data_IF_047988381403
#
_entry.id   IF_047988381403
#
_cell.length_a   1.000
_cell.length_b   1.000
_cell.length_c   1.000
_cell.angle_alpha   90.00
_cell.angle_beta   90.00
_cell.angle_gamma   90.00
#
_symmetry.space_group_name_H-M   'P 1'
#
loop_
_entity.id
_entity.type
_entity.pdbx_description
1 polymer ?
#
# COMPACT_ATOMS: atom_id res chain seq x y z
N UNK A 1 7.77 14.96 -2.71
CA UNK A 1 6.43 15.79 -2.60
C UNK A 1 5.49 15.26 -2.70
N UNK A 2 4.28 15.63 -2.29
CA UNK A 2 2.91 15.21 -2.39
C UNK A 2 1.83 16.06 -2.83
N UNK A 3 0.76 16.11 -3.64
CA UNK A 3 0.27 17.34 -4.44
C UNK A 3 -0.92 17.81 -3.66
N UNK A 4 -1.34 17.10 -2.05
CA UNK A 4 -2.34 17.70 -1.50
C UNK A 4 -1.93 18.23 -0.58
N UNK A 5 -1.57 19.42 -0.60
CA UNK A 5 -1.49 20.51 0.43
C UNK A 5 -2.73 21.08 1.18
N UNK A 6 -3.80 20.65 0.98
CA UNK A 6 -5.11 21.50 1.14
C UNK A 6 -5.17 20.20 2.29
N UNK A 7 -5.27 19.25 2.20
CA UNK A 7 -5.18 18.47 3.99
C UNK A 7 -4.60 18.42 5.05
N UNK A 8 -4.52 18.47 5.78
CA UNK A 8 -4.32 18.50 7.08
C UNK A 8 -3.16 17.47 7.36
N UNK A 9 -2.10 17.76 7.66
CA UNK A 9 -1.35 15.98 8.19
C UNK A 9 -2.01 15.68 9.55
N UNK A 10 -1.98 14.31 9.59
CA UNK A 10 -2.82 13.54 10.39
C UNK A 10 -1.76 12.64 11.19
N UNK A 11 -1.62 12.32 12.37
CA UNK A 11 -0.35 11.27 12.97
C UNK A 11 -1.37 9.76 12.35
N UNK A 12 -0.14 8.72 12.45
CA UNK A 12 -0.91 7.56 11.32
C UNK A 12 -1.81 7.28 12.30
N UNK A 13 -1.72 7.11 13.59
CA UNK A 13 -2.23 6.17 14.42
C UNK A 13 -3.34 6.74 14.75
N UNK A 14 -4.34 8.27 13.96
CA UNK A 14 -5.39 8.55 14.20
C UNK A 14 -5.75 7.76 13.29
N UNK A 15 -5.03 8.29 11.99
CA UNK A 15 -5.72 7.27 10.68
C UNK A 15 -6.33 5.86 11.00
N UNK A 16 -5.16 5.09 11.44
CA UNK A 16 -5.48 3.70 11.81
C UNK A 16 -6.79 2.90 12.93
N UNK A 17 -6.87 4.15 13.42
CA UNK A 17 -7.75 4.28 14.85
C UNK A 17 -9.44 4.22 14.53
N UNK A 18 -9.33 4.47 12.87
CA UNK A 18 -10.85 4.38 12.39
C UNK A 18 -11.72 5.55 13.03
N UNK A 19 -11.48 6.28 13.88
CA UNK A 19 -12.03 7.42 14.91
C UNK A 19 -13.06 8.08 14.12
N UNK A 20 -12.91 8.24 12.80
CA UNK A 20 -13.76 8.90 11.66
C UNK A 20 -15.20 7.89 11.47
N UNK A 21 -14.89 6.40 11.25
CA UNK A 21 -15.80 5.71 11.00
C UNK A 21 -16.95 5.82 12.05
N UNK A 22 -17.12 6.47 12.57
CA UNK A 22 -18.38 6.26 13.81
C UNK A 22 -19.43 7.23 13.28
N UNK A 23 -20.53 6.38 12.72
CA UNK A 23 -21.55 7.16 12.55
C UNK A 23 -22.52 7.24 13.09
N UNK A 24 -23.91 8.24 13.15
CA UNK A 24 -24.89 8.37 14.10
C UNK A 24 -25.89 7.66 12.90
N UNK A 25 -26.79 6.42 13.11
CA UNK A 25 -28.18 6.45 12.63
C UNK A 25 -29.45 7.82 13.19
N UNK A 26 -30.36 7.93 12.52
CA UNK A 26 -31.77 7.87 13.08
C UNK A 26 -31.97 7.18 14.28
N UNK A 27 -32.45 7.64 15.67
CA UNK A 27 -32.70 7.12 16.62
C UNK A 27 -31.35 6.77 17.57
N UNK A 28 -30.36 7.38 17.14
CA UNK A 28 -29.78 7.56 17.85
C UNK A 28 -28.34 5.86 17.83
N UNK A 29 -28.52 5.59 17.28
CA UNK A 29 -27.61 4.31 17.04
C UNK A 29 -26.57 4.76 17.08
N UNK A 30 -25.11 4.21 16.99
CA UNK A 30 -24.38 4.77 16.84
C UNK A 30 -23.81 3.31 15.99
N UNK A 31 -22.98 3.48 14.48
CA UNK A 31 -22.26 2.14 13.88
C UNK A 31 -21.26 2.46 13.30
N UNK A 32 -20.34 1.85 13.32
CA UNK A 32 -18.77 2.59 12.57
C UNK A 32 -18.99 1.50 11.17
N UNK A 33 -18.41 2.24 10.34
CA UNK A 33 -18.21 1.52 8.83
C UNK A 33 -16.68 1.08 8.76
N UNK A 34 -16.58 0.00 8.03
CA UNK A 34 -15.55 -1.17 8.29
C UNK A 34 -14.04 -0.52 7.28
N UNK A 35 -14.92 0.46 6.49
CA UNK A 35 -13.99 1.25 5.72
C UNK A 35 -14.61 2.84 4.87
N UNK A 36 -13.80 3.78 4.88
CA UNK A 36 -14.21 4.85 4.00
C UNK A 36 -13.37 5.04 2.84
N UNK A 37 -14.17 5.32 1.69
CA UNK A 37 -12.55 6.16 0.42
C UNK A 37 -12.56 7.34 1.10
N UNK A 38 -11.63 8.17 1.84
CA UNK A 38 -11.00 8.73 2.24
C UNK A 38 -9.44 9.16 1.48
N UNK A 39 -9.12 10.30 1.94
CA UNK A 39 -7.77 10.39 1.33
C UNK A 39 -7.39 11.54 2.93
N UNK A 40 -5.90 11.08 3.36
CA UNK A 40 -5.07 11.68 4.77
C UNK A 40 -3.57 11.61 3.78
N UNK A 41 -3.39 13.00 4.74
CA UNK A 41 -1.88 13.38 4.29
C UNK A 41 -1.41 13.06 5.33
N UNK A 42 -0.40 12.17 5.90
CA UNK A 42 0.79 12.37 6.53
C UNK A 42 2.25 11.93 6.65
N UNK A 43 2.96 12.27 7.87
CA UNK A 43 3.88 12.05 7.36
C UNK A 43 4.77 10.77 8.26
N UNK A 44 5.01 9.91 7.68
CA UNK A 44 5.76 8.64 7.97
C UNK A 44 7.14 8.14 7.49
N UNK A 45 7.54 7.01 7.77
CA UNK A 45 8.97 6.60 7.68
C UNK A 45 8.81 5.08 7.37
N UNK A 46 9.51 4.46 6.30
CA UNK A 46 9.57 3.28 5.83
C UNK A 46 9.99 2.40 7.13
N UNK A 47 9.71 1.25 6.95
CA UNK A 47 10.56 0.13 8.32
C UNK A 47 10.89 -1.24 7.78
N UNK A 48 9.50 -1.58 6.43
CA UNK A 48 9.97 -2.66 5.63
C UNK A 48 8.92 -2.66 4.03
N UNK A 49 9.08 -3.16 3.53
CA UNK A 49 8.38 -3.82 2.25
C UNK A 49 8.43 -5.31 1.62
N UNK A 50 7.38 -5.20 1.26
CA UNK A 50 7.22 -6.24 0.35
C UNK A 50 6.42 -6.30 -1.44
N UNK A 51 7.03 -6.90 -1.97
CA UNK A 51 8.01 -8.53 -1.77
C UNK A 51 9.01 -8.14 -1.78
N UNK A 52 10.08 -9.09 -0.82
CA UNK A 52 11.29 -8.92 -0.11
C UNK A 52 12.44 -8.40 -1.47
N UNK A 53 12.64 -8.69 -2.49
CA UNK A 53 13.01 -8.18 -3.51
C UNK A 53 12.22 -7.36 -4.42
N UNK A 54 13.25 -6.40 -4.88
CA UNK A 54 12.81 -5.13 -5.05
C UNK A 54 12.62 -5.22 -7.08
N UNK A 55 13.70 -6.29 -7.26
CA UNK A 55 13.09 -6.87 -8.95
C UNK A 55 11.92 -7.55 -8.89
N UNK A 56 11.04 -8.07 -7.90
CA UNK A 56 9.38 -8.36 -8.10
C UNK A 56 8.50 -6.96 -8.05
N UNK A 57 9.07 -5.91 -7.51
CA UNK A 57 7.58 -4.85 -7.33
C UNK A 57 7.39 -4.46 -8.94
N UNK A 58 7.93 -4.80 -10.02
CA UNK A 58 6.97 -4.64 -11.23
C UNK A 58 6.46 -6.38 -11.54
N UNK A 59 5.22 -6.18 -11.97
CA UNK A 59 4.36 -7.52 -12.33
C UNK A 59 3.80 -7.67 -14.04
N UNK A 60 4.26 -8.31 -14.20
CA UNK A 60 4.06 -8.70 -16.06
C UNK A 60 2.19 -8.95 -15.75
N UNK A 61 1.93 -7.62 -16.85
CA UNK A 61 0.20 -7.73 -16.61
C UNK A 61 -0.49 -8.16 -18.27
N UNK A 62 -1.37 -8.60 -18.36
CA UNK A 62 -1.99 -8.83 -19.53
C UNK A 62 -3.71 -7.71 -19.62
N UNK A 63 -3.39 -7.24 -20.35
CA UNK A 63 -4.53 -6.43 -20.93
C UNK A 63 -4.76 -6.56 -22.01
N UNK A 64 -6.07 -7.72 -21.61
CA UNK A 64 -7.29 -8.52 -22.70
C UNK A 64 -8.02 -7.31 -22.84
N UNK A 65 -8.20 -7.05 -24.33
CA UNK A 65 -8.60 -5.77 -24.86
C UNK A 65 -10.33 -5.97 -24.86
N UNK A 66 -10.66 -4.67 -23.77
CA UNK A 66 -12.21 -4.43 -23.51
C UNK A 66 -13.44 -4.34 -23.98
N UNK A 67 -12.82 -4.30 -25.30
CA UNK A 67 -14.50 -4.71 -26.69
C UNK A 67 -13.46 -4.81 -27.94
N UNK A 68 -13.28 -5.70 -27.92
CA UNK A 68 -13.44 -6.58 -29.31
C UNK A 68 -14.77 -6.88 -30.15
N UNK A 69 -15.63 -5.58 -30.55
CA UNK A 69 -16.53 -6.07 -31.50
C UNK A 69 -15.75 -6.19 -32.88
N UNK A 70 -14.47 -6.35 -32.91
CA UNK A 70 -13.97 -6.47 -34.15
C UNK A 70 -13.19 -8.10 -34.55
N UNK A 71 -13.54 -8.75 -35.62
CA UNK A 71 -13.30 -9.89 -36.13
C UNK A 71 -11.65 -9.28 -36.68
N UNK A 72 -10.93 -9.59 -35.53
CA UNK A 72 -9.36 -9.66 -36.09
C UNK A 72 -8.90 -9.25 -34.73
N UNK A 73 -8.53 -11.11 -34.26
CA UNK A 73 -7.61 -11.11 -32.97
C UNK A 73 -6.51 -10.33 -32.65
N UNK A 74 -6.23 -9.48 -32.27
CA UNK A 74 -5.55 -8.67 -31.29
C UNK A 74 -4.85 -9.40 -30.93
N UNK A 75 -3.69 -9.76 -30.66
CA UNK A 75 -3.11 -10.57 -29.42
C UNK A 75 -2.81 -9.50 -28.44
N UNK A 76 -3.16 -10.34 -26.98
CA UNK A 76 -3.06 -10.04 -25.94
C UNK A 76 -1.44 -8.83 -25.38
N UNK A 77 -2.36 -7.50 -25.37
CA UNK A 77 -0.50 -6.71 -25.20
C UNK A 77 -0.17 -6.95 -23.64
N UNK A 78 1.03 -7.27 -23.64
CA UNK A 78 1.52 -7.76 -22.57
C UNK A 78 2.27 -5.98 -21.98
N UNK A 79 2.18 -5.87 -20.49
CA UNK A 79 2.47 -4.87 -20.11
C UNK A 79 3.02 -5.10 -18.35
N UNK A 80 3.56 -4.44 -17.95
CA UNK A 80 4.03 -4.09 -16.99
C UNK A 80 3.13 -2.80 -15.74
N UNK A 81 3.20 -3.59 -14.30
CA UNK A 81 2.35 -2.43 -13.35
C UNK A 81 3.44 -2.76 -11.98
N UNK A 82 3.53 -1.39 -11.82
CA UNK A 82 3.99 -1.45 -10.73
C UNK A 82 3.23 -2.11 -9.21
N UNK A 83 3.37 -3.44 -8.39
CA UNK A 83 2.99 -3.61 -7.75
C UNK A 83 3.36 -4.10 -6.51
N UNK A 84 3.85 -3.57 -5.44
CA UNK A 84 4.82 -3.63 -4.11
C UNK A 84 3.74 -2.78 -3.11
N UNK A 85 4.40 -3.46 -1.77
CA UNK A 85 3.36 -2.56 -0.42
C UNK A 85 4.96 -1.92 0.59
N UNK A 86 4.77 -1.10 0.72
CA UNK A 86 5.61 -0.36 2.20
C UNK A 86 5.60 -0.85 3.81
N UNK A 87 5.68 -1.18 4.08
CA UNK A 87 5.35 -1.02 5.49
C UNK A 87 6.03 0.53 6.59
N UNK A 88 4.89 1.21 7.02
CA UNK A 88 5.41 2.44 7.56
C UNK A 88 5.35 2.63 8.89
N UNK A 89 5.80 3.22 9.62
CA UNK A 89 5.12 4.11 10.72
C UNK A 89 5.22 5.31 10.85
N UNK A 90 4.47 6.14 12.17
CA UNK A 90 4.76 7.36 11.79
C UNK A 90 5.95 8.11 12.59
N UNK A 91 6.27 9.15 11.47
CA UNK A 91 7.23 9.96 12.42
C UNK A 91 7.18 10.56 13.17
N UNK A 92 6.22 10.90 14.37
CA UNK A 92 6.75 11.72 15.22
C UNK A 92 7.36 10.95 16.29
N UNK A 93 7.67 11.65 16.96
CA UNK A 93 9.07 10.96 18.30
C UNK A 93 7.99 10.19 19.58
N UNK A 94 7.87 9.04 19.36
CA UNK A 94 7.40 8.61 21.03
C UNK A 94 8.17 8.08 21.93
N UNK A 95 7.46 7.87 23.41
CA UNK A 95 8.15 7.54 24.27
C UNK A 95 8.94 6.13 23.59
N UNK A 96 10.15 5.44 24.37
CA UNK A 96 10.85 4.89 24.06
C UNK A 96 10.11 3.03 24.23
N UNK A 97 9.02 2.97 25.29
CA UNK A 97 8.52 1.96 25.62
C UNK A 97 6.92 1.87 24.93
N UNK A 98 6.59 1.92 23.64
CA UNK A 98 5.67 2.45 23.69
C UNK A 98 5.58 1.90 22.12
N UNK A 99 4.97 0.34 21.56
CA UNK A 99 4.82 -0.34 20.28
C UNK A 99 4.61 0.85 18.95
N UNK A 100 5.39 1.22 18.23
CA UNK A 100 4.62 1.77 16.73
C UNK A 100 4.08 1.15 16.11
N UNK A 101 3.10 1.15 15.64
CA UNK A 101 2.13 0.91 14.61
C UNK A 101 2.33 0.64 13.37
N UNK A 102 2.49 -0.04 12.65
CA UNK A 102 2.82 0.02 11.32
C UNK A 102 1.57 -0.08 10.29
N UNK A 103 1.19 0.73 9.34
CA UNK A 103 0.54 0.39 7.99
C UNK A 103 0.95 0.03 7.07
N UNK A 104 0.25 -0.80 6.14
CA UNK A 104 0.72 -1.38 5.03
C UNK A 104 -0.05 -0.31 4.49
N UNK A 105 1.20 -0.04 2.97
CA UNK A 105 0.68 0.68 1.67
C UNK A 105 1.21 0.39 0.78
N UNK A 106 -0.29 0.00 0.23
CA UNK A 106 0.02 -0.41 -1.27
C UNK A 106 0.48 0.69 -2.35
N UNK A 107 1.16 0.11 -3.41
CA UNK A 107 1.93 1.04 -4.11
C UNK A 107 1.78 0.29 -5.45
N UNK A 108 0.41 0.46 -6.63
CA UNK A 108 0.08 -0.10 -7.81
C UNK A 108 -0.10 0.86 -8.90
N UNK A 109 0.19 0.53 -10.29
CA UNK A 109 0.02 0.96 -11.39
C UNK A 109 0.57 2.32 -11.66
N UNK A 110 -0.48 2.88 -11.69
CA UNK A 110 -0.10 4.65 -12.21
C UNK A 110 0.68 5.41 -10.93
N UNK A 111 0.18 4.97 -9.53
CA UNK A 111 0.74 5.51 -8.63
C UNK A 111 2.18 5.13 -8.44
N UNK A 112 2.40 3.88 -8.22
CA UNK A 112 4.02 3.61 -8.84
C UNK A 112 4.53 4.15 -9.88
N UNK A 113 4.24 4.41 -10.94
CA UNK A 113 4.84 5.36 -12.28
C UNK A 113 5.12 7.06 -11.58
N UNK A 114 3.93 7.16 -10.69
CA UNK A 114 4.39 8.63 -10.41
C UNK A 114 5.58 9.11 -9.12
N UNK A 115 5.01 7.40 -8.27
CA UNK A 115 5.80 7.37 -7.11
C UNK A 115 7.77 7.55 -7.73
N UNK A 116 7.76 6.58 -8.37
CA UNK A 116 9.21 6.26 -9.00
C UNK A 116 9.53 7.47 -9.87
N UNK A 117 8.20 8.24 -10.66
CA UNK A 117 9.05 9.11 -11.87
C UNK A 117 9.57 8.12 -12.96
N UNK A 118 8.50 6.77 -13.19
CA UNK A 118 9.66 5.60 -14.27
C UNK A 118 7.72 4.97 -14.46
N UNK A 119 7.77 4.57 -15.67
CA UNK A 119 7.04 3.36 -16.44
C UNK A 119 7.20 1.97 -15.54
N UNK A 120 6.15 1.10 -15.27
CA UNK A 120 7.06 0.39 -14.88
C UNK A 120 7.05 -0.95 -16.01
N UNK A 121 8.07 -1.96 -15.87
CA UNK A 121 8.78 -2.43 -17.03
C UNK A 121 9.73 -3.83 -16.15
N UNK A 122 10.03 -5.05 -16.89
CA UNK A 122 11.33 -5.80 -16.86
C UNK A 122 12.27 -5.46 -15.69
N UNK A 123 12.20 -5.37 -14.73
CA UNK A 123 13.37 -5.15 -13.52
C UNK A 123 14.67 -5.80 -13.71
N UNK A 124 14.29 -6.96 -13.92
CA UNK A 124 15.47 -8.15 -14.23
C UNK A 124 16.07 -7.92 -15.49
N UNK A 125 15.91 -7.59 -16.08
CA UNK A 125 16.35 -7.02 -18.04
C UNK A 125 16.71 -5.92 -17.96
N UNK A 126 16.72 -5.23 -17.32
CA UNK A 126 17.24 -4.03 -17.31
C UNK A 126 18.25 -3.22 -16.17
N UNK A 127 19.15 -4.18 -15.94
CA UNK A 127 20.24 -3.59 -14.74
C UNK A 127 20.33 -2.11 -14.25
N UNK A 128 20.16 -1.62 -15.31
CA UNK A 128 21.11 0.04 -15.51
C UNK A 128 19.23 0.76 -14.97
N UNK A 129 18.12 0.55 -14.93
CA UNK A 129 17.33 1.20 -14.37
C UNK A 129 16.79 0.76 -13.48
N UNK A 130 17.21 -0.79 -12.92
CA UNK A 130 17.08 -1.61 -11.58
C UNK A 130 18.02 -0.57 -10.70
N UNK A 131 19.13 -0.12 -10.88
CA UNK A 131 19.81 0.60 -10.23
C UNK A 131 19.62 2.11 -10.17
N UNK A 132 18.96 2.35 -11.06
CA UNK A 132 18.20 4.10 -10.76
C UNK A 132 16.86 3.83 -9.70
N UNK A 133 16.00 2.80 -10.05
CA UNK A 133 15.13 3.00 -9.02
C UNK A 133 15.50 2.26 -7.92
N UNK A 134 16.33 1.65 -7.65
CA UNK A 134 17.46 1.26 -5.92
C UNK A 134 17.77 3.00 -5.33
N UNK A 135 18.60 3.47 -6.38
CA UNK A 135 19.10 4.50 -5.57
C UNK A 135 17.75 5.68 -5.68
N UNK A 136 16.61 5.85 -6.26
CA UNK A 136 15.79 6.68 -5.67
C UNK A 136 14.70 5.99 -4.34
N UNK A 137 14.42 4.61 -4.43
CA UNK A 137 13.99 3.78 -3.36
C UNK A 137 14.94 4.53 -2.11
N UNK A 138 16.33 3.97 -1.88
CA UNK A 138 17.18 4.73 -1.41
C UNK A 138 17.06 6.27 -0.50
N UNK A 139 16.76 6.43 -1.45
CA UNK A 139 15.68 7.80 -0.47
C UNK A 139 14.65 8.42 0.66
N UNK A 140 14.04 7.16 -0.04
CA UNK A 140 13.15 7.31 0.95
C UNK A 140 12.91 6.30 2.04
N UNK A 141 13.86 5.10 1.99
CA UNK A 141 14.31 4.13 3.20
C UNK A 141 15.79 3.79 3.92
N UNK A 142 16.28 4.23 3.02
CA UNK A 142 17.95 4.71 3.72
C UNK A 142 18.64 3.17 3.21
N UNK A 143 19.33 2.38 4.37
CA UNK A 143 19.80 1.30 4.51
C UNK A 143 19.08 -0.22 4.35
N UNK A 144 17.75 0.04 4.25
CA UNK A 144 16.57 -0.69 4.52
C UNK A 144 17.00 -2.18 3.75
N UNK A 145 17.26 -2.04 2.07
CA UNK A 145 17.38 -3.17 1.59
C UNK A 145 18.65 -3.77 1.90
N UNK A 146 19.98 -3.18 2.21
CA UNK A 146 20.88 -3.83 2.86
C UNK A 146 20.92 -4.62 3.71
N UNK A 147 20.13 -3.93 4.95
CA UNK A 147 20.39 -4.61 5.89
C UNK A 147 19.25 -5.56 5.68
N UNK A 148 18.06 -5.80 5.09
CA UNK A 148 17.16 -6.57 5.29
C UNK A 148 17.99 -7.86 4.30
N UNK A 149 18.76 -7.29 2.78
CA UNK A 149 19.43 -8.80 2.23
C UNK A 149 20.17 -9.27 3.16
N UNK A 150 21.03 -8.49 4.00
CA UNK A 150 21.94 -9.16 5.42
C UNK A 150 21.49 -9.75 6.09
N UNK A 151 20.28 -9.84 6.51
CA UNK A 151 19.35 -10.51 7.78
C UNK A 151 19.00 -12.10 6.74
N UNK A 152 18.45 -11.78 5.01
CA UNK A 152 17.84 -12.78 4.68
C UNK A 152 18.69 -13.99 4.54
N UNK A 153 20.16 -13.29 3.89
CA UNK A 153 21.22 -14.18 3.57
C UNK A 153 21.54 -15.05 4.45
N UNK A 154 21.84 -14.58 6.22
CA UNK A 154 22.03 -14.74 7.62
C UNK A 154 21.41 -15.87 8.18
N UNK A 155 19.65 -15.74 7.49
CA UNK A 155 18.75 -16.47 8.24
C UNK A 155 18.20 -15.57 9.16
N UNK A 156 18.14 -14.94 9.30
CA UNK A 156 17.48 -13.83 10.31
C UNK A 156 16.25 -13.53 10.03
N UNK A 157 14.95 -13.27 11.27
CA UNK A 157 13.90 -12.71 10.91
C UNK A 157 14.02 -11.31 10.92
N UNK A 158 14.59 -10.25 11.39
CA UNK A 158 15.01 -9.03 12.12
C UNK A 158 16.61 -8.74 11.41
N UNK A 159 16.28 -7.22 11.51
CA UNK A 159 17.49 -6.61 10.68
C UNK A 159 17.89 -5.84 11.51
N UNK A 160 18.79 -5.40 11.32
CA UNK A 160 19.49 -3.75 12.10
C UNK A 160 18.72 -2.62 11.92
N UNK A 161 19.08 -1.53 12.47
CA UNK A 161 18.74 -0.20 12.62
C UNK A 161 18.75 0.30 11.44
N UNK A 162 17.38 0.56 10.48
CA UNK A 162 17.04 1.42 9.80
C UNK A 162 16.66 2.69 9.63
N UNK A 163 17.98 3.52 8.79
CA UNK A 163 18.39 5.28 8.37
C UNK A 163 16.89 5.58 7.70
N UNK A 164 15.53 5.06 7.80
CA UNK A 164 14.59 5.76 6.71
C UNK A 164 14.67 7.43 7.20
N UNK A 165 14.53 8.36 6.43
CA UNK A 165 14.01 9.82 7.07
C UNK A 165 12.54 9.43 6.51
N UNK A 166 12.06 10.65 7.61
CA UNK A 166 10.38 10.80 7.67
C UNK A 166 10.11 11.75 6.39
N UNK A 167 9.20 11.47 5.53
CA UNK A 167 8.92 11.88 4.17
C UNK A 167 7.04 12.27 4.26
N UNK A 168 6.43 13.41 3.73
CA UNK A 168 5.07 13.31 3.82
C UNK A 168 4.92 12.70 2.51
N UNK A 169 3.32 11.66 2.99
CA UNK A 169 2.89 11.17 1.65
C UNK A 169 0.79 11.21 1.93
N UNK A 170 0.41 11.14 0.71
CA UNK A 170 -1.15 10.96 0.39
C UNK A 170 -1.39 9.96 0.64
N UNK A 171 -2.67 9.16 1.46
CA UNK A 171 -2.71 7.92 1.84
C UNK A 171 -4.16 8.05 1.59
N UNK A 172 -4.61 7.01 0.56
CA UNK A 172 -6.05 6.77 0.22
C UNK A 172 -6.16 5.67 0.99
N UNK A 173 -7.29 5.48 1.66
CA UNK A 173 -8.30 4.55 2.58
C UNK A 173 -9.42 3.74 1.68
N UNK A 174 -9.12 2.67 1.42
CA UNK A 174 -10.30 1.42 0.13
C UNK A 174 -10.89 0.43 0.83
N UNK A 175 -11.82 0.12 0.91
CA UNK A 175 -12.11 -1.53 0.95
C UNK A 175 -12.06 -2.23 -0.08
N UNK A 176 -11.83 -3.51 0.00
CA UNK A 176 -11.98 -4.70 -0.79
C UNK A 176 -12.58 -5.66 -0.12
N UNK A 177 -13.37 -6.94 -0.74
CA UNK A 177 -13.82 -7.97 -0.08
C UNK A 177 -12.96 -8.77 0.79
N UNK A 178 -13.22 -9.42 1.60
CA UNK A 178 -12.63 -10.45 2.13
C UNK A 178 -12.01 -11.60 1.61
N UNK A 179 -11.10 -11.54 2.19
CA UNK A 179 -11.02 -13.52 1.36
C UNK A 179 -11.00 -14.69 2.41
N UNK A 180 -11.87 -14.05 3.50
CA UNK A 180 -12.11 -15.24 4.06
C UNK A 180 -13.24 -16.39 3.83
N UNK A 181 -13.14 -17.47 4.25
CA UNK A 181 -13.99 -18.23 3.56
C UNK A 181 -15.89 -18.06 4.36
N UNK A 182 -16.89 -18.04 3.06
CA UNK A 182 -17.95 -17.53 3.84
C UNK A 182 -18.90 -18.96 3.95
N UNK A 183 -20.01 -18.11 4.93
CA UNK A 183 -20.93 -19.32 5.29
C UNK A 183 -21.99 -19.26 4.45
N UNK A 184 -21.93 -20.95 3.58
CA UNK A 184 -23.00 -20.87 2.50
C UNK A 184 -24.54 -20.98 2.83
N UNK A 185 -24.64 -21.11 4.37
CA UNK A 185 -26.08 -21.01 4.80
C UNK A 185 -26.69 -19.74 5.44
N UNK A 186 -25.73 -18.28 5.32
CA UNK A 186 -26.06 -17.56 5.57
C UNK A 186 -25.92 -16.50 4.79
N UNK A 187 -27.52 -15.90 4.09
CA UNK A 187 -27.26 -14.90 2.87
C UNK A 187 -27.74 -13.37 3.61
N UNK A 188 -26.96 -12.71 3.38
CA UNK A 188 -27.40 -11.37 3.81
C UNK A 188 -27.32 -10.57 2.97
N UNK A 189 -28.30 -9.39 2.46
CA UNK A 189 -28.65 -8.11 1.39
C UNK A 189 -27.84 -8.49 0.62
N UNK A 190 -26.77 -8.55 0.97
CA UNK A 190 -25.60 -8.44 0.08
C UNK A 190 -24.51 -9.48 -0.58
N UNK A 191 -25.22 -10.60 -0.07
CA UNK A 191 -24.14 -11.83 -0.64
C UNK A 191 -24.22 -12.87 0.94
N UNK A 192 -22.70 -14.01 1.02
CA UNK A 192 -23.02 -14.47 1.88
C UNK A 192 -21.77 -14.12 2.68
N UNK A 193 -22.12 -14.31 4.01
CA UNK A 193 -21.19 -13.67 5.12
C UNK A 193 -20.08 -14.16 5.12
N UNK A 194 -19.28 -13.58 5.97
CA UNK A 194 -17.67 -14.06 6.39
C UNK A 194 -18.15 -14.50 7.46
N UNK A 195 -17.30 -15.84 7.72
CA UNK A 195 -17.53 -16.55 9.39
C UNK A 195 -16.38 -16.27 9.91
N UNK A 196 -15.73 -15.06 9.63
CA UNK A 196 -14.77 -14.96 10.71
C UNK A 196 -15.20 -13.91 12.07
N UNK A 197 -15.66 -14.22 12.84
CA UNK A 197 -15.79 -13.02 14.02
C UNK A 197 -15.14 -11.67 13.62
N UNK A 198 -16.34 -10.69 13.65
CA UNK A 198 -15.71 -8.92 13.12
C UNK A 198 -15.41 -8.77 12.39
N UNK A 199 -15.60 -9.42 11.12
CA UNK A 199 -15.68 -9.59 9.93
C UNK A 199 -17.08 -9.12 8.87
N UNK A 200 -16.71 -8.23 8.61
CA UNK A 200 -18.04 -7.30 8.21
C UNK A 200 -18.17 -7.26 6.43
N UNK A 201 -17.48 -8.76 6.02
CA UNK A 201 -17.13 -9.21 4.38
C UNK A 201 -15.65 -8.36 3.77
N UNK A 202 -15.59 -6.90 4.23
CA UNK A 202 -14.75 -6.03 3.84
C UNK A 202 -13.40 -5.92 4.76
N UNK A 203 -12.09 -5.74 4.09
CA UNK A 203 -10.83 -5.79 5.12
C UNK A 203 -10.47 -4.23 4.02
N UNK A 204 -10.53 -3.23 5.31
CA UNK A 204 -9.70 -1.87 5.41
C UNK A 204 -8.18 -1.81 4.12
N UNK A 205 -7.87 -1.19 3.58
CA UNK A 205 -7.00 -1.12 2.92
C UNK A 205 -5.90 -0.10 2.77
N UNK A 206 -4.94 0.55 2.47
CA UNK A 206 -4.69 1.47 2.33
C UNK A 206 -3.59 1.74 0.91
N UNK A 207 -3.47 2.59 0.40
CA UNK A 207 -2.91 3.00 -0.78
C UNK A 207 -1.94 4.27 -1.06
N UNK A 208 -1.08 4.66 -1.37
CA UNK A 208 -0.20 5.58 -1.41
C UNK A 208 -0.79 6.47 -2.67
N UNK A 209 -0.80 7.43 -3.14
CA UNK A 209 -0.79 8.28 -4.09
C UNK A 209 -0.22 9.26 -4.22
N UNK A 210 -0.32 10.09 -5.35
CA UNK A 210 0.13 11.97 -5.57
C UNK A 210 1.55 11.95 -4.81
N UNK A 211 2.53 10.88 -4.60
CA UNK A 211 3.80 11.04 -4.17
C UNK A 211 5.02 10.61 -4.72
N UNK A 212 5.31 11.50 -4.82
CA UNK A 212 7.02 11.38 -6.13
C UNK A 212 8.02 12.09 -4.83
N UNK A 213 8.91 10.63 -5.35
CA UNK A 213 10.70 10.55 -5.08
C UNK A 213 11.47 11.97 -5.82
N UNK A 214 11.62 12.98 -5.46
CA UNK A 214 12.73 14.05 -6.29
C UNK A 214 14.15 13.80 -6.31
N UNK A 215 14.66 12.91 -6.85
CA UNK A 215 16.21 13.56 -7.06
C UNK A 215 16.73 14.63 -7.04
#
# INVERSE_FOLDING_TARGET
KTKNYTVPILPLEKILLAETHKNNAPGGVVYQLPFQNVNYHSQVRVVDFFPPNIEDFAVQTTSAPLFSNQKGATEPKFGWEWRFCLLVEGAEPKPSKQTREVMKLYVCGQDGDFLLDDDAFNLRENPRRLEAIKEKLFLLWGNLEEEKSKAMASGQQSWGPVKSCPFECSIKEYGVQCTHDKDPNVMDVDGEVCVQPGCFGWERRFAMFGTTIHT
#
